data_IF_543301788253
#
_entry.id   IF_543301788253
#
_cell.length_a   1.000
_cell.length_b   1.000
_cell.length_c   1.000
_cell.angle_alpha   90.00
_cell.angle_beta   90.00
_cell.angle_gamma   90.00
#
_symmetry.space_group_name_H-M   'P 1'
#
loop_
_entity.id
_entity.type
_entity.pdbx_description
1 polymer ?
#
# COMPACT_ATOMS: atom_id res chain seq x y z
N UNK A 1 -58.45 54.85 -10.16
CA UNK A 1 -57.88 53.59 -9.86
C UNK A 1 -56.43 53.10 -10.38
N UNK A 2 -55.79 53.09 -9.40
CA UNK A 2 -54.12 52.42 -9.69
C UNK A 2 -53.71 51.10 -8.94
N UNK A 3 -53.15 50.41 -9.49
CA UNK A 3 -53.06 49.20 -9.24
C UNK A 3 -51.55 49.24 -9.17
N UNK A 4 -51.19 49.26 -7.99
CA UNK A 4 -49.41 48.94 -7.84
C UNK A 4 -49.31 47.34 -7.79
N UNK A 5 -48.62 47.34 -8.53
CA UNK A 5 -48.03 46.00 -8.62
C UNK A 5 -46.74 45.74 -8.07
N UNK A 6 -46.95 44.70 -6.68
CA UNK A 6 -45.54 44.45 -6.15
C UNK A 6 -44.55 42.67 -7.06
N UNK A 7 -43.80 43.36 -7.25
CA UNK A 7 -43.13 42.37 -7.80
C UNK A 7 -42.13 41.41 -6.79
N UNK A 8 -42.51 40.17 -6.64
CA UNK A 8 -41.35 39.24 -5.76
C UNK A 8 -40.24 38.57 -6.82
N UNK A 9 -39.50 39.22 -6.05
CA UNK A 9 -38.14 38.62 -6.02
C UNK A 9 -37.96 37.04 -5.91
N UNK A 10 -37.42 36.25 -6.77
CA UNK A 10 -37.52 35.37 -6.51
C UNK A 10 -35.68 34.95 -5.96
N UNK A 11 -35.61 34.16 -4.37
CA UNK A 11 -34.44 34.52 -4.37
C UNK A 11 -34.16 32.56 -4.41
N UNK A 12 -33.62 32.73 -5.58
CA UNK A 12 -32.56 31.11 -5.48
C UNK A 12 -31.68 30.86 -4.70
N UNK A 13 -31.60 30.29 -3.44
CA UNK A 13 -31.04 29.52 -2.58
C UNK A 13 -30.22 28.08 -3.74
N UNK A 14 -28.93 28.90 -3.85
CA UNK A 14 -28.29 27.95 -4.51
C UNK A 14 -27.62 26.64 -3.31
N UNK A 15 -27.70 25.24 -3.46
CA UNK A 15 -27.06 24.69 -2.68
C UNK A 15 -26.22 24.66 -2.92
N UNK A 16 -24.60 24.68 -2.29
CA UNK A 16 -23.83 24.39 -2.45
C UNK A 16 -23.67 22.84 -2.17
N UNK A 17 -23.57 21.98 -3.05
CA UNK A 17 -23.06 20.77 -2.49
C UNK A 17 -21.93 20.78 -1.92
N UNK A 18 -21.66 19.91 -0.49
CA UNK A 18 -20.25 19.77 -0.28
C UNK A 18 -19.58 19.29 -1.34
N UNK A 19 -18.23 20.07 -1.37
CA UNK A 19 -17.51 19.45 -2.35
C UNK A 19 -17.13 17.08 -2.17
N UNK A 20 -17.41 16.56 -2.57
CA UNK A 20 -17.27 15.01 -2.37
C UNK A 20 -16.41 14.79 -1.57
N UNK A 21 -15.48 14.25 -0.60
CA UNK A 21 -14.17 13.65 -0.38
C UNK A 21 -14.05 12.86 -1.38
N UNK A 22 -12.83 13.24 -2.03
CA UNK A 22 -12.45 12.39 -3.30
C UNK A 22 -11.44 11.33 -2.04
N UNK A 23 -11.98 10.34 -2.23
CA UNK A 23 -10.94 9.16 -1.39
C UNK A 23 -9.81 9.10 -1.71
N UNK A 24 -8.88 9.12 -0.71
CA UNK A 24 -7.80 9.11 -1.07
C UNK A 24 -7.47 8.20 -1.80
N UNK A 25 -6.50 8.78 -3.25
CA UNK A 25 -6.20 7.57 -3.98
C UNK A 25 -5.19 6.66 -3.70
N UNK A 26 -5.16 4.84 -3.64
CA UNK A 26 -4.65 4.35 -3.05
C UNK A 26 -3.62 3.50 -4.35
N UNK A 27 -2.59 3.68 -4.23
CA UNK A 27 -1.29 2.93 -5.04
C UNK A 27 -1.50 1.61 -5.35
N UNK A 28 -1.95 0.79 -5.92
CA UNK A 28 -1.78 -0.32 -5.77
C UNK A 28 -0.59 -1.11 -6.42
N UNK A 29 0.09 -1.72 -6.32
CA UNK A 29 1.25 -2.41 -6.74
C UNK A 29 1.18 -3.86 -6.66
N UNK A 30 1.50 -5.31 -7.67
CA UNK A 30 1.20 -6.28 -7.07
C UNK A 30 2.47 -6.56 -7.68
N UNK A 31 2.91 -7.10 -6.42
CA UNK A 31 5.02 -8.01 -6.57
C UNK A 31 3.95 -9.62 -6.71
N UNK A 32 4.48 -10.48 -7.59
CA UNK A 32 4.77 -11.82 -8.04
C UNK A 32 6.03 -12.23 -7.14
N UNK A 33 6.04 -13.61 -6.69
CA UNK A 33 6.92 -14.41 -6.12
C UNK A 33 7.00 -15.64 -6.41
N UNK A 34 8.28 -15.90 -6.61
CA UNK A 34 8.73 -17.29 -6.58
C UNK A 34 10.13 -17.62 -6.24
N UNK A 35 10.41 -19.13 -6.11
CA UNK A 35 11.89 -19.27 -6.01
C UNK A 35 13.06 -18.39 -6.52
N UNK A 36 13.56 -17.62 -6.29
CA UNK A 36 14.17 -16.87 -5.65
C UNK A 36 14.29 -15.41 -5.41
N UNK A 37 12.61 -15.21 -6.01
CA UNK A 37 12.40 -13.83 -6.78
C UNK A 37 11.17 -12.89 -6.04
N UNK A 38 11.46 -11.38 -6.35
CA UNK A 38 10.08 -10.64 -6.07
C UNK A 38 10.11 -10.29 -7.64
N UNK A 39 9.13 -10.09 -7.94
CA UNK A 39 8.74 -9.51 -9.70
C UNK A 39 7.75 -8.57 -9.45
N UNK A 40 7.79 -7.35 -9.81
CA UNK A 40 8.78 -6.40 -9.61
C UNK A 40 9.55 -6.47 -8.44
N UNK A 41 11.19 -6.26 -8.46
CA UNK A 41 12.11 -6.18 -7.50
C UNK A 41 12.08 -4.97 -7.10
N UNK A 42 11.82 -3.35 -8.17
CA UNK A 42 12.43 -2.33 -7.88
C UNK A 42 10.82 -1.43 -8.32
N UNK A 43 10.77 -0.71 -7.36
CA UNK A 43 8.94 -0.20 -6.91
C UNK A 43 9.67 1.01 -6.54
N UNK A 44 8.57 2.47 -7.21
CA UNK A 44 8.77 3.96 -6.88
C UNK A 44 7.36 4.11 -6.22
N UNK A 45 7.38 4.67 -5.42
CA UNK A 45 6.27 5.47 -4.33
C UNK A 45 6.36 6.95 -3.90
N UNK A 46 5.36 7.37 -3.76
CA UNK A 46 5.38 9.16 -3.29
C UNK A 46 5.29 9.04 -1.92
N UNK A 47 6.05 9.68 -0.83
CA UNK A 47 6.03 9.86 0.38
C UNK A 47 4.51 11.03 0.65
N UNK A 48 4.03 10.07 1.77
CA UNK A 48 2.45 10.43 1.88
C UNK A 48 1.47 10.40 0.93
N UNK A 49 1.60 9.62 -0.04
CA UNK A 49 1.03 8.47 -0.89
C UNK A 49 0.09 7.28 -0.24
N UNK A 50 -0.72 6.98 -0.24
CA UNK A 50 -1.40 5.29 0.49
C UNK A 50 -0.97 4.34 -0.71
N UNK A 51 -0.18 3.10 -0.04
CA UNK A 51 0.17 2.50 -1.07
C UNK A 51 -0.62 0.80 -0.72
N UNK A 52 -1.16 0.27 -1.43
CA UNK A 52 -1.18 -0.93 -0.96
C UNK A 52 -0.27 -2.29 -1.70
N UNK A 53 0.57 -2.86 -1.63
CA UNK A 53 0.96 -4.00 -2.13
C UNK A 53 0.41 -5.53 -2.15
N UNK A 54 0.30 -5.72 -3.02
CA UNK A 54 -0.22 -7.47 -3.26
C UNK A 54 0.95 -8.48 -3.79
N UNK A 55 1.08 -8.87 -2.04
CA UNK A 55 2.05 -10.22 -2.59
C UNK A 55 1.30 -11.50 -2.81
N UNK A 56 1.68 -11.85 -4.26
CA UNK A 56 0.95 -13.41 -5.14
C UNK A 56 2.20 -14.52 -4.74
N UNK A 57 2.19 -15.51 -4.03
CA UNK A 57 2.91 -16.39 -3.60
C UNK A 57 2.69 -17.61 -4.87
N UNK A 58 3.74 -17.62 -5.91
CA UNK A 58 3.39 -18.71 -7.21
C UNK A 58 4.51 -19.44 -7.16
N UNK A 59 5.00 -19.62 -5.94
CA UNK A 59 6.28 -20.67 -5.46
C UNK A 59 5.51 -21.93 -4.94
N UNK A 60 6.31 -22.80 -4.33
CA UNK A 60 6.42 -23.91 -3.87
C UNK A 60 6.58 -23.92 -2.37
N UNK A 61 6.99 -22.94 -1.63
CA UNK A 61 7.73 -22.54 -0.44
C UNK A 61 6.63 -21.43 -0.02
N UNK A 62 7.23 -20.91 1.50
CA UNK A 62 6.66 -20.15 2.04
C UNK A 62 7.93 -18.68 1.95
N UNK A 63 7.07 -17.47 1.42
CA UNK A 63 7.97 -16.55 1.80
C UNK A 63 7.65 -15.06 2.27
N UNK A 64 8.15 -14.48 3.09
CA UNK A 64 8.28 -12.99 3.38
C UNK A 64 8.95 -11.79 2.60
N UNK A 65 8.54 -11.04 3.37
CA UNK A 65 9.15 -9.28 2.78
C UNK A 65 9.72 -8.70 3.98
N UNK A 66 10.46 -8.31 4.20
CA UNK A 66 11.29 -7.98 5.37
C UNK A 66 11.73 -6.51 4.62
N UNK A 67 11.35 -5.18 5.42
CA UNK A 67 12.05 -4.42 4.91
C UNK A 67 12.25 -3.07 6.25
N UNK A 68 13.04 -2.16 5.80
CA UNK A 68 13.47 -0.87 7.18
C UNK A 68 11.99 0.40 7.28
N UNK A 69 11.35 0.09 5.35
CA UNK A 69 10.10 0.78 5.29
C UNK A 69 9.28 0.73 6.39
N UNK A 70 8.96 -0.25 6.55
CA UNK A 70 7.78 -0.75 7.47
C UNK A 70 8.03 0.27 9.06
N UNK A 71 9.08 0.67 9.48
CA UNK A 71 9.44 1.74 10.48
C UNK A 71 9.26 3.37 10.18
N UNK A 72 9.61 3.83 8.66
CA UNK A 72 9.55 4.63 7.67
C UNK A 72 7.93 5.44 7.14
N UNK A 73 7.40 4.63 7.65
CA UNK A 73 5.70 4.51 7.07
C UNK A 73 4.59 4.73 8.24
N UNK A 74 3.57 5.47 7.92
CA UNK A 74 2.23 4.97 9.07
C UNK A 74 1.20 3.97 8.31
N UNK A 75 -0.13 3.85 9.06
CA UNK A 75 -0.82 3.55 9.32
C UNK A 75 -0.42 1.75 8.56
N UNK A 76 0.39 1.18 8.79
CA UNK A 76 0.61 -0.11 8.54
C UNK A 76 -0.06 -1.17 8.63
N UNK A 77 -0.09 -1.70 7.78
CA UNK A 77 -1.58 -2.46 7.92
C UNK A 77 -1.72 -3.73 6.65
N UNK A 78 -1.49 -4.93 7.69
CA UNK A 78 -0.62 -6.37 6.69
C UNK A 78 -2.31 -6.98 6.86
N UNK A 79 -2.36 -7.80 5.53
CA UNK A 79 -3.54 -8.66 5.37
C UNK A 79 -2.74 -10.02 4.75
N UNK A 80 -3.28 -11.11 5.44
CA UNK A 80 -3.28 -12.64 4.92
C UNK A 80 -3.92 -13.90 5.60
N UNK A 81 -4.03 -14.45 4.29
CA UNK A 81 -5.28 -15.63 4.61
C UNK A 81 -6.53 -15.20 6.01
N UNK A 82 -7.08 -14.29 5.60
CA UNK A 82 -8.32 -13.49 6.18
C UNK A 82 -8.30 -13.04 7.66
N UNK A 83 -6.38 -12.82 8.03
CA UNK A 83 -6.18 -12.38 9.20
C UNK A 83 -5.61 -10.77 8.67
N UNK A 84 -6.22 -9.81 9.49
CA UNK A 84 -5.80 -8.54 9.93
C UNK A 84 -5.08 -7.85 10.95
N UNK A 85 -3.52 -7.14 10.61
CA UNK A 85 -3.09 -7.04 11.52
C UNK A 85 -2.34 -5.35 11.41
N UNK A 86 -2.99 -4.44 12.51
CA UNK A 86 -2.68 -2.99 12.20
C UNK A 86 -1.24 -2.45 13.30
N UNK A 87 -0.73 -2.20 13.12
CA UNK A 87 -0.09 -1.53 14.15
C UNK A 87 1.94 -1.11 13.73
N UNK A 88 2.30 -0.32 14.96
CA UNK A 88 3.61 0.48 14.92
C UNK A 88 4.89 -0.57 14.61
N UNK A 89 4.34 -1.66 15.03
CA UNK A 89 5.65 -2.79 15.22
C UNK A 89 5.47 -3.84 14.08
N UNK A 90 5.16 -3.32 13.26
CA UNK A 90 5.31 -4.73 11.53
C UNK A 90 6.56 -4.96 11.49
N UNK A 91 7.28 -6.06 12.12
CA UNK A 91 8.55 -6.36 11.23
C UNK A 91 8.96 -7.28 9.53
N UNK A 92 7.65 -7.82 9.46
CA UNK A 92 7.35 -8.44 8.35
C UNK A 92 5.88 -8.69 8.03
N UNK A 93 6.48 -8.99 6.46
CA UNK A 93 4.31 -10.05 5.75
C UNK A 93 4.91 -11.18 5.34
N UNK A 94 3.89 -12.32 6.14
CA UNK A 94 4.57 -13.78 5.75
C UNK A 94 3.35 -13.76 4.67
N UNK A 95 3.85 -14.67 3.29
CA UNK A 95 2.93 -14.98 2.78
C UNK A 95 2.94 -16.75 2.28
N UNK A 96 2.39 -17.79 2.40
CA UNK A 96 2.06 -19.08 1.96
C UNK A 96 2.12 -19.46 1.03
N UNK A 97 2.94 -20.63 1.07
CA UNK A 97 2.64 -20.93 -0.71
C UNK A 97 1.26 -21.49 -1.31
N UNK A 98 1.17 -20.43 -2.96
CA UNK A 98 0.13 -20.17 -3.39
C UNK A 98 -0.43 -19.37 -2.81
N UNK A 99 -0.40 -18.59 -1.84
CA UNK A 99 -1.33 -17.36 -1.25
C UNK A 99 -0.92 -16.19 -1.62
N UNK A 100 -1.96 -15.36 -1.23
CA UNK A 100 -1.60 -13.81 -1.23
C UNK A 100 -1.81 -13.10 -0.05
N UNK A 101 -1.00 -11.74 0.18
CA UNK A 101 -1.19 -11.30 1.14
C UNK A 101 -1.38 -9.69 0.82
N UNK A 102 -1.83 -8.73 1.15
CA UNK A 102 -1.73 -7.46 1.40
C UNK A 102 -0.80 -6.74 2.44
N UNK A 103 -0.01 -5.98 2.33
CA UNK A 103 0.47 -4.52 2.80
C UNK A 103 0.13 -3.24 2.54
N UNK A 104 -0.35 -2.95 3.66
CA UNK A 104 -1.03 -1.58 3.03
C UNK A 104 0.12 -0.24 3.92
N UNK A 105 -0.19 0.98 3.71
CA UNK A 105 1.45 1.73 4.43
C UNK A 105 0.99 3.11 3.81
N UNK A 106 1.28 4.04 4.78
CA UNK A 106 1.68 5.45 4.00
C UNK A 106 3.39 5.75 4.18
N UNK A 107 4.00 6.18 3.12
CA UNK A 107 5.47 6.03 3.35
C UNK A 107 5.93 7.82 3.88
N UNK A 108 6.51 7.84 5.05
CA UNK A 108 6.69 9.16 5.04
C UNK A 108 7.68 9.78 4.63
N UNK A 109 9.72 9.02 4.61
CA UNK A 109 10.02 9.36 4.61
C UNK A 109 10.74 9.04 3.31
N UNK A 110 11.26 10.12 2.33
CA UNK A 110 12.05 9.88 1.03
C UNK A 110 13.71 9.35 1.09
N UNK A 111 13.84 8.47 0.37
CA UNK A 111 14.81 7.37 0.52
C UNK A 111 14.45 5.96 -0.48
N UNK A 112 15.67 5.16 -0.20
CA UNK A 112 15.65 4.30 -0.74
C UNK A 112 15.83 3.04 0.03
N UNK A 113 14.54 1.96 0.10
CA UNK A 113 14.60 0.84 1.39
C UNK A 113 14.60 0.06 0.69
N UNK A 114 16.21 -0.99 0.93
CA UNK A 114 15.95 -2.41 0.46
C UNK A 114 14.74 -3.08 1.08
N UNK A 115 14.19 -4.42 0.49
CA UNK A 115 13.72 -5.31 0.83
C UNK A 115 14.03 -6.58 0.90
N UNK A 116 13.78 -8.13 1.47
CA UNK A 116 14.24 -8.98 0.89
C UNK A 116 13.82 -10.25 1.57
N UNK A 117 13.58 -11.32 1.17
CA UNK A 117 13.10 -12.67 2.06
C UNK A 117 14.00 -13.25 2.87
N UNK A 118 13.34 -13.23 4.35
CA UNK A 118 14.48 -13.79 5.56
C UNK A 118 14.45 -15.48 5.77
N UNK A 119 13.16 -16.14 4.74
CA UNK A 119 12.94 -17.20 4.91
C UNK A 119 14.47 -18.51 4.10
N UNK A 120 14.40 -19.30 5.15
CA UNK A 120 15.34 -20.51 4.71
C UNK A 120 15.67 -21.70 3.72
N UNK A 121 15.98 -21.88 3.04
CA UNK A 121 15.44 -23.73 2.02
C UNK A 121 16.67 -24.35 2.36
N UNK A 122 16.78 -25.41 2.81
CA UNK A 122 17.70 -26.44 2.95
C UNK A 122 19.49 -25.48 3.58
N UNK A 123 19.37 -24.47 4.50
CA UNK A 123 20.04 -24.52 5.35
C UNK A 123 20.82 -22.66 4.21
N UNK A 124 19.94 -22.35 3.26
CA UNK A 124 20.17 -21.09 2.94
C UNK A 124 19.69 -20.17 2.56
N UNK A 125 19.62 -18.93 2.89
CA UNK A 125 18.67 -17.78 2.81
C UNK A 125 18.19 -17.16 1.78
N UNK A 126 16.96 -16.80 1.35
CA UNK A 126 16.23 -16.72 0.02
C UNK A 126 17.23 -15.26 -0.28
N UNK A 127 16.97 -14.69 1.17
CA UNK A 127 18.19 -13.51 0.07
C UNK A 127 18.92 -13.41 -0.51
N UNK A 128 20.08 -14.72 0.34
CA UNK A 128 21.44 -14.85 -0.34
C UNK A 128 21.53 -15.98 -2.15
N UNK A 129 20.06 -16.36 -1.88
CA UNK A 129 19.58 -16.63 -3.08
C UNK A 129 19.47 -15.48 -4.03
N UNK A 130 19.66 -14.60 -3.60
CA UNK A 130 18.83 -13.41 -4.87
C UNK A 130 17.50 -12.75 -4.09
N UNK A 131 16.60 -13.24 -3.46
CA UNK A 131 15.22 -12.62 -3.25
C UNK A 131 15.46 -11.45 -2.51
N UNK A 132 15.70 -10.40 -3.18
CA UNK A 132 15.60 -8.80 -2.87
C UNK A 132 14.94 -8.38 -3.55
N UNK A 133 14.88 -6.94 -3.26
CA UNK A 133 14.64 -5.90 -4.43
C UNK A 133 14.90 -4.03 -3.14
N UNK A 134 14.24 -3.35 -3.72
CA UNK A 134 14.00 -1.98 -3.18
C UNK A 134 12.90 -1.06 -3.54
N UNK A 135 12.60 -0.46 -2.33
CA UNK A 135 11.14 1.22 -2.86
C UNK A 135 12.01 2.24 -2.94
N UNK A 136 11.91 2.74 -3.71
CA UNK A 136 12.71 3.88 -3.75
C UNK A 136 11.13 4.85 -3.26
N UNK A 137 11.19 6.13 -2.53
CA UNK A 137 9.84 6.98 -1.71
C UNK A 137 10.68 8.62 -2.41
N UNK A 138 10.02 8.89 -3.25
CA UNK A 138 9.94 10.01 -3.54
C UNK A 138 9.49 11.24 -3.46
N UNK A 139 9.32 12.70 -3.37
CA UNK A 139 8.77 13.55 -3.23
C UNK A 139 7.25 13.44 -3.96
#
# INVERSE_FOLDING_TARGET
MRWSGAAAAVVLAGTMLPAGYAGEEVKTIAISTQEFVFAPNLVTVHAGQRVRILFSNRGTVNHEFVSPILNAAEDVTVSSQGVRVEGDKIGEVNFAKGKVAALEMTPTKVGTFQFWCAETTAGRSHRDLGMRGAITVVK
#
